data_IF_910605778047
#
_entry.id   IF_910605778047
#
_cell.length_a   1.000
_cell.length_b   1.000
_cell.length_c   1.000
_cell.angle_alpha   90.00
_cell.angle_beta   90.00
_cell.angle_gamma   90.00
#
_symmetry.space_group_name_H-M   'P 1'
#
loop_
_entity.id
_entity.type
_entity.pdbx_description
1 polymer ?
#
# COMPACT_ATOMS: atom_id res chain seq x y z
N UNK A 1 2.44 13.62 10.16
CA UNK A 1 1.58 12.87 9.41
C UNK A 1 1.93 12.05 8.42
N UNK A 2 2.77 12.79 7.57
CA UNK A 2 3.09 11.64 6.40
C UNK A 2 4.19 10.85 6.98
N UNK A 3 5.03 11.15 7.11
CA UNK A 3 6.37 9.54 8.07
C UNK A 3 5.67 8.52 8.43
N UNK A 4 4.15 9.22 9.30
CA UNK A 4 3.90 7.75 10.12
C UNK A 4 2.88 7.13 9.27
N UNK A 5 2.07 7.54 8.17
CA UNK A 5 1.15 6.97 7.55
C UNK A 5 2.47 6.26 6.46
N UNK A 6 3.40 6.72 5.80
CA UNK A 6 4.56 5.90 4.90
C UNK A 6 4.92 4.83 5.91
N UNK A 7 5.20 4.68 6.97
CA UNK A 7 5.67 3.52 7.60
C UNK A 7 4.62 2.41 7.87
N UNK A 8 3.17 3.06 8.30
CA UNK A 8 2.43 2.03 8.33
C UNK A 8 2.13 1.15 7.18
N UNK A 9 2.14 2.42 5.96
CA UNK A 9 1.63 1.28 4.69
C UNK A 9 2.71 0.57 4.10
N UNK A 10 3.83 1.38 4.33
CA UNK A 10 4.97 0.35 3.87
C UNK A 10 4.91 -0.70 4.94
N UNK A 11 4.62 -1.00 5.79
CA UNK A 11 4.55 -2.28 6.61
C UNK A 11 3.64 -2.93 6.22
N UNK A 12 2.35 -2.65 5.67
CA UNK A 12 1.47 -3.32 5.26
C UNK A 12 1.40 -3.69 3.67
N UNK A 13 2.76 -2.90 3.13
CA UNK A 13 2.35 -3.24 1.85
C UNK A 13 3.59 -4.53 1.56
N UNK A 14 4.46 -4.49 2.57
CA UNK A 14 5.46 -5.92 2.40
C UNK A 14 4.88 -6.70 2.77
N UNK A 15 3.85 -6.71 3.65
CA UNK A 15 2.91 -8.35 3.96
C UNK A 15 2.34 -8.35 2.81
N UNK A 16 1.30 -7.72 1.96
CA UNK A 16 1.15 -7.70 0.96
C UNK A 16 2.12 -9.15 0.19
N UNK A 17 3.17 -8.76 -0.21
CA UNK A 17 4.06 -9.14 -0.83
C UNK A 17 4.37 -10.41 -0.18
N UNK A 18 4.62 -10.93 0.97
CA UNK A 18 4.54 -12.21 1.69
C UNK A 18 3.79 -13.11 1.70
N UNK A 19 2.21 -12.86 1.77
CA UNK A 19 1.21 -13.63 1.85
C UNK A 19 0.04 -13.53 0.94
N UNK A 20 0.59 -12.77 -0.06
CA UNK A 20 -0.42 -12.98 -1.35
C UNK A 20 -0.24 -14.07 -1.95
N UNK A 21 1.06 -14.84 -2.17
CA UNK A 21 1.19 -16.08 -2.93
C UNK A 21 0.72 -17.09 -2.34
N UNK A 22 0.92 -17.60 -1.05
CA UNK A 22 0.30 -18.28 0.01
C UNK A 22 -1.21 -18.17 -0.27
N UNK A 23 -1.93 -17.21 -0.17
CA UNK A 23 -3.44 -16.59 -0.11
C UNK A 23 -3.88 -17.12 -1.47
N UNK A 24 -3.19 -17.23 -2.37
CA UNK A 24 -3.78 -16.83 -4.39
C UNK A 24 -3.51 -18.86 -4.31
N UNK A 25 -2.23 -19.55 -4.18
CA UNK A 25 -2.52 -20.65 -3.67
C UNK A 25 -4.01 -21.44 -2.80
N UNK A 26 -4.39 -20.82 -1.72
CA UNK A 26 -5.39 -21.27 -0.81
C UNK A 26 -6.45 -21.18 -1.41
N UNK A 27 -6.29 -20.46 -2.85
CA UNK A 27 -7.80 -20.11 -3.48
C UNK A 27 -7.88 -21.26 -4.20
N UNK A 28 -6.78 -21.93 -4.73
CA UNK A 28 -6.76 -23.04 -5.65
C UNK A 28 -5.94 -22.58 -7.08
N UNK A 29 -5.47 -21.48 -6.86
CA UNK A 29 -4.65 -20.59 -8.37
C UNK A 29 -3.24 -21.75 -7.97
N UNK A 30 -2.80 -22.34 -9.13
CA UNK A 30 -1.92 -22.58 -9.48
C UNK A 30 -0.79 -21.76 -9.32
N UNK A 31 0.45 -22.55 -8.58
CA UNK A 31 1.49 -21.87 -8.55
C UNK A 31 2.26 -21.19 -9.63
N UNK A 32 2.08 -21.91 -10.96
CA UNK A 32 2.90 -21.24 -12.18
C UNK A 32 1.84 -19.90 -12.38
N UNK A 33 0.51 -20.06 -11.68
CA UNK A 33 -0.34 -18.74 -12.46
C UNK A 33 -0.27 -17.68 -11.09
N UNK A 34 0.26 -17.45 -10.01
CA UNK A 34 -0.01 -16.60 -8.92
C UNK A 34 1.01 -15.63 -9.51
N UNK A 35 2.17 -15.70 -10.18
CA UNK A 35 3.03 -14.75 -10.83
C UNK A 35 2.31 -13.59 -11.67
N UNK A 36 1.91 -14.34 -12.59
CA UNK A 36 1.43 -13.80 -13.99
C UNK A 36 -0.20 -12.74 -12.99
N UNK A 37 -0.70 -13.31 -12.23
CA UNK A 37 -2.11 -12.77 -11.58
C UNK A 37 -1.57 -11.47 -10.72
N UNK A 38 -0.53 -11.67 -10.01
CA UNK A 38 0.15 -10.12 -9.41
C UNK A 38 0.65 -9.51 -10.54
N UNK A 39 1.28 -9.87 -11.60
CA UNK A 39 1.66 -9.01 -12.34
C UNK A 39 0.53 -7.94 -12.99
N UNK A 40 -0.51 -8.42 -12.98
CA UNK A 40 -1.69 -7.61 -13.24
C UNK A 40 -1.45 -5.66 -12.64
N UNK A 41 -1.09 -6.03 -11.47
CA UNK A 41 -0.92 -4.84 -10.26
C UNK A 41 0.35 -4.33 -10.89
N UNK A 42 1.49 -4.32 -11.76
CA UNK A 42 2.33 -3.94 -12.17
C UNK A 42 2.25 -3.30 -13.38
N UNK A 43 1.32 -3.91 -14.34
CA UNK A 43 0.77 -3.10 -15.10
C UNK A 43 -0.49 -1.91 -15.03
N UNK A 44 -1.38 -2.09 -13.85
CA UNK A 44 -1.69 -1.06 -13.46
C UNK A 44 -1.13 0.10 -12.94
N UNK A 45 0.14 -0.56 -12.14
CA UNK A 45 0.98 0.80 -12.03
C UNK A 45 1.83 1.72 -12.84
N UNK A 46 1.91 0.94 -13.81
CA UNK A 46 2.39 1.91 -15.04
C UNK A 46 1.84 2.76 -15.45
N UNK A 47 0.38 2.60 -15.87
CA UNK A 47 -0.89 3.23 -16.34
C UNK A 47 -1.05 4.24 -15.12
N UNK A 48 -1.24 4.20 -13.37
CA UNK A 48 -1.65 4.67 -12.65
C UNK A 48 -0.62 5.89 -12.81
N UNK A 49 0.85 5.20 -12.74
CA UNK A 49 1.89 6.52 -12.94
C UNK A 49 2.24 7.40 -13.91
N UNK A 50 1.54 7.05 -15.13
CA UNK A 50 1.33 7.93 -16.42
C UNK A 50 0.39 8.77 -16.20
N UNK A 51 -0.07 8.56 -15.37
CA UNK A 51 -1.44 9.91 -14.74
C UNK A 51 -1.14 10.31 -13.36
N UNK A 52 -0.44 10.25 -12.67
CA UNK A 52 0.01 10.55 -11.38
C UNK A 52 0.12 12.33 -11.18
N UNK A 53 0.81 12.19 -12.41
CA UNK A 53 0.75 14.09 -12.50
C UNK A 53 0.05 15.15 -13.28
N UNK A 54 -1.13 14.50 -13.85
CA UNK A 54 -2.41 15.44 -14.08
C UNK A 54 -3.15 15.16 -12.81
N UNK A 55 -3.51 13.97 -12.11
CA UNK A 55 -4.23 13.90 -10.49
C UNK A 55 -3.57 14.72 -9.91
N UNK A 56 -2.77 14.74 -9.60
CA UNK A 56 -1.46 15.80 -8.54
C UNK A 56 -1.83 17.42 -9.12
N UNK A 57 -1.33 17.57 -10.18
CA UNK A 57 -1.67 18.93 -10.22
C UNK A 57 -3.49 19.34 -10.19
N UNK A 58 -4.59 18.28 -10.14
CA UNK A 58 -5.82 19.08 -10.53
C UNK A 58 -6.29 18.65 -8.89
N UNK A 59 -6.34 17.49 -8.22
CA UNK A 59 -7.00 17.28 -6.82
C UNK A 59 -5.62 17.79 -5.83
N UNK A 60 -4.49 17.75 -6.09
CA UNK A 60 -3.71 18.04 -5.20
C UNK A 60 -3.13 16.80 -4.07
N UNK A 61 -1.73 16.50 -3.69
CA UNK A 61 -1.44 15.55 -2.86
C UNK A 61 -2.08 15.04 -1.51
N UNK A 62 -2.53 16.04 -1.31
CA UNK A 62 -3.64 15.64 -0.14
C UNK A 62 -4.90 14.84 -0.50
N UNK A 63 -5.22 14.87 -1.85
CA UNK A 63 -6.52 13.62 -2.24
C UNK A 63 -5.81 12.25 -2.64
N UNK A 64 -4.90 13.09 -3.60
CA UNK A 64 -3.98 11.70 -4.43
C UNK A 64 -4.04 11.10 -3.17
N UNK A 65 -2.84 11.46 -2.21
CA UNK A 65 -2.29 10.20 -1.21
C UNK A 65 -3.58 9.85 -0.27
N UNK A 66 -4.47 10.18 0.27
CA UNK A 66 -5.51 9.59 0.48
C UNK A 66 -6.67 8.13 -0.31
N UNK A 67 -6.38 8.53 -1.17
CA UNK A 67 -6.79 7.87 -2.38
C UNK A 67 -6.08 6.45 -2.49
N UNK A 68 -4.45 6.48 -2.21
CA UNK A 68 -3.78 5.51 -2.80
C UNK A 68 -3.76 4.97 -1.40
N UNK A 69 -3.90 5.44 -0.11
CA UNK A 69 -3.81 4.84 1.16
C UNK A 69 -5.07 4.06 1.04
N UNK A 70 -6.45 4.45 0.68
CA UNK A 70 -8.12 4.25 0.97
C UNK A 70 -7.70 2.88 -0.48
N UNK A 71 -7.23 2.49 -1.57
CA UNK A 71 -6.88 1.23 -2.25
C UNK A 71 -6.36 0.63 -1.46
N UNK A 72 -5.39 0.37 -0.42
CA UNK A 72 -4.88 -0.66 0.46
C UNK A 72 -6.18 -1.09 1.19
N UNK A 73 -6.83 -0.05 1.78
CA UNK A 73 -8.12 -0.70 2.29
C UNK A 73 -8.89 -1.61 1.88
N UNK A 74 -9.73 -0.80 0.65
CA UNK A 74 -10.18 -1.85 -0.05
C UNK A 74 -9.65 -3.26 -0.38
N UNK A 75 -8.54 -3.04 -1.24
CA UNK A 75 -7.91 -4.13 -1.75
C UNK A 75 -7.81 -5.27 -1.13
N UNK A 76 -7.33 -4.94 0.45
CA UNK A 76 -7.30 -6.04 1.38
C UNK A 76 -8.96 -6.55 1.88
N UNK A 77 -9.61 -5.94 1.83
CA UNK A 77 -11.15 -5.93 1.88
C UNK A 77 -11.47 -6.78 1.52
N UNK A 78 -11.17 -6.77 -0.44
CA UNK A 78 -11.37 -7.68 -1.06
C UNK A 78 -11.04 -9.23 -1.00
N UNK A 79 -9.39 -9.23 -0.48
CA UNK A 79 -8.85 -10.21 -0.08
C UNK A 79 -9.50 -11.23 1.57
N UNK A 80 -9.94 -10.44 2.53
CA UNK A 80 -10.32 -10.84 3.19
C UNK A 80 -12.24 -11.61 3.00
N UNK A 81 -12.70 -10.85 1.90
CA UNK A 81 -13.64 -11.84 1.99
C UNK A 81 -13.43 -12.75 0.94
N UNK A 82 -14.88 -13.57 2.12
CA UNK A 82 -15.03 -15.38 1.12
C UNK A 82 -16.33 -15.15 0.43
N UNK A 83 -16.94 -14.22 0.52
CA UNK A 83 -18.00 -14.64 -0.69
C UNK A 83 -17.81 -13.75 -1.91
N UNK A 84 -16.70 -13.50 -2.29
CA UNK A 84 -16.01 -12.97 -3.63
C UNK A 84 -15.32 -14.06 -4.36
N UNK A 85 -16.10 -14.25 -5.61
CA UNK A 85 -15.34 -15.31 -6.16
C UNK A 85 -13.47 -14.96 -6.84
N UNK A 86 -12.67 -15.52 -6.71
CA UNK A 86 -11.28 -16.14 -6.83
C UNK A 86 -11.10 -14.65 -8.16
N UNK A 87 -11.83 -14.57 -9.42
CA UNK A 87 -11.45 -13.79 -10.45
C UNK A 87 -11.40 -12.36 -10.01
N UNK A 88 -12.54 -11.80 -8.79
CA UNK A 88 -12.66 -10.94 -8.44
C UNK A 88 -11.69 -10.01 -7.56
N UNK A 89 -11.00 -11.40 -6.76
CA UNK A 89 -9.67 -11.21 -5.85
C UNK A 89 -8.34 -10.77 -7.42
N UNK A 90 -7.96 -11.51 -8.48
CA UNK A 90 -7.05 -11.24 -9.30
C UNK A 90 -7.47 -10.11 -10.05
N UNK A 91 -8.04 -9.65 -9.83
CA UNK A 91 -8.88 -7.87 -10.95
C UNK A 91 -8.52 -7.57 -10.11
N UNK A 92 -8.46 -7.05 -8.82
CA UNK A 92 -8.57 -6.58 -7.54
C UNK A 92 -6.88 -6.34 -7.36
N UNK A 93 -6.21 -6.78 -8.12
CA UNK A 93 -4.49 -6.72 -8.03
C UNK A 93 -4.16 -4.98 -8.74
N UNK A 94 -5.17 -4.73 -9.54
CA UNK A 94 -5.32 -3.62 -10.28
C UNK A 94 -5.20 -2.19 -8.99
N UNK A 95 -5.97 -2.58 -8.19
CA UNK A 95 -5.57 -1.58 -6.91
C UNK A 95 -4.22 -1.10 -6.47
N UNK A 96 -3.05 -2.22 -7.05
CA UNK A 96 -1.85 -1.85 -6.65
C UNK A 96 -0.99 -0.96 -7.30
N UNK A 97 -1.43 -0.33 -8.59
CA UNK A 97 -1.59 0.78 -9.09
C UNK A 97 -1.65 2.40 -8.45
N UNK A 98 -3.53 2.27 -7.75
CA UNK A 98 -2.89 2.84 -7.16
C UNK A 98 -2.22 3.18 -5.65
N UNK A 99 -2.24 2.16 -4.96
CA UNK A 99 -1.89 1.63 -3.79
C UNK A 99 0.07 2.12 -4.13
N UNK A 100 0.71 2.28 -4.71
CA UNK A 100 2.24 2.49 -5.25
C UNK A 100 2.21 3.76 -5.63
N UNK A 101 1.64 3.86 -6.83
CA UNK A 101 1.61 5.21 -7.69
C UNK A 101 0.85 6.82 -6.64
N UNK A 102 -0.20 6.45 -6.69
CA UNK A 102 -1.13 7.44 -5.43
C UNK A 102 -0.47 8.04 -4.06
N UNK A 103 0.28 6.39 -3.73
CA UNK A 103 0.65 6.91 -2.15
C UNK A 103 2.35 6.94 -2.84
N UNK A 104 3.11 6.09 -2.66
CA UNK A 104 4.48 5.91 -2.43
C UNK A 104 4.71 6.85 -3.88
N UNK A 105 4.81 6.51 -4.91
CA UNK A 105 5.52 7.93 -5.67
C UNK A 105 4.71 9.81 -5.33
N UNK A 106 3.70 9.79 -4.75
CA UNK A 106 3.37 10.59 -4.42
C UNK A 106 4.05 11.68 -3.35
N UNK A 107 4.06 10.44 -2.00
CA UNK A 107 4.81 10.84 -0.88
C UNK A 107 6.29 11.25 -1.23
N UNK A 108 6.93 10.50 -2.23
CA UNK A 108 8.57 11.09 -2.76
C UNK A 108 8.11 12.70 -3.28
N UNK A 109 7.32 12.57 -4.62
CA UNK A 109 7.45 13.59 -4.99
C UNK A 109 7.14 15.24 -3.27
N UNK A 110 6.26 14.43 -2.99
CA UNK A 110 5.79 15.73 -1.86
C UNK A 110 6.99 15.89 -1.22
N UNK A 111 7.30 14.95 -0.65
CA UNK A 111 8.70 15.27 0.47
C UNK A 111 10.03 15.76 -0.79
N UNK A 112 10.24 15.65 -1.91
CA UNK A 112 10.78 16.66 -2.65
C UNK A 112 10.18 17.83 -3.01
N UNK A 113 8.88 18.44 -2.92
CA UNK A 113 9.12 19.74 -3.22
C UNK A 113 8.95 20.46 -1.69
N UNK A 114 9.01 19.93 -0.44
CA UNK A 114 9.04 20.48 0.34
C UNK A 114 10.20 20.74 1.32
N UNK A 115 11.34 20.06 0.60
CA UNK A 115 12.34 20.05 0.99
C UNK A 115 13.52 21.69 0.73
N UNK A 116 14.25 22.08 1.18
CA UNK A 116 14.93 23.23 0.24
C UNK A 116 16.30 22.14 -0.51
N UNK A 117 16.60 23.49 -1.17
CA UNK A 117 17.39 22.71 -2.09
C UNK A 117 18.69 21.64 -1.28
N UNK A 118 18.95 22.42 -0.66
CA UNK A 118 20.06 22.12 0.32
C UNK A 118 20.37 20.66 0.53
N UNK A 119 18.97 20.16 1.29
CA UNK A 119 18.75 19.33 2.10
C UNK A 119 17.55 18.16 1.59
N UNK A 120 17.42 18.89 0.04
CA UNK A 120 16.61 17.31 -0.55
C UNK A 120 17.03 16.20 -0.51
N UNK A 121 17.74 15.93 -0.82
CA UNK A 121 18.74 14.79 -1.33
C UNK A 121 18.23 13.80 -0.06
N UNK A 122 19.15 14.48 1.11
CA UNK A 122 18.86 14.02 2.73
C UNK A 122 17.34 13.87 3.08
N UNK A 123 16.89 14.45 2.77
CA UNK A 123 15.33 14.27 2.91
C UNK A 123 14.25 12.84 2.57
N UNK A 124 14.57 12.81 1.04
CA UNK A 124 14.51 11.73 0.43
C UNK A 124 15.23 10.48 0.96
N UNK A 125 16.36 10.36 1.00
CA UNK A 125 17.57 9.42 1.77
C UNK A 125 16.54 8.82 2.73
N UNK A 126 16.48 9.61 3.74
CA UNK A 126 16.04 9.38 5.08
C UNK A 126 13.60 8.70 4.93
N UNK A 127 13.35 9.38 4.24
CA UNK A 127 12.15 9.06 4.11
C UNK A 127 12.56 7.78 3.43
N UNK A 128 13.48 7.31 2.44
CA UNK A 128 13.26 6.26 1.37
C UNK A 128 13.90 4.99 2.47
N UNK A 129 14.91 5.57 3.92
CA UNK A 129 15.37 4.59 4.91
C UNK A 129 14.00 3.93 5.62
N UNK A 130 12.86 4.58 5.52
CA UNK A 130 11.78 4.28 6.91
C UNK A 130 10.89 3.76 5.75
N UNK A 131 10.71 3.94 4.25
CA UNK A 131 9.96 3.35 4.23
C UNK A 131 10.07 1.96 3.28
N UNK A 132 11.54 2.19 2.57
CA UNK A 132 12.14 0.85 1.94
C UNK A 132 13.07 0.22 2.68
N UNK A 133 13.59 0.12 4.12
CA UNK A 133 13.70 -0.22 5.40
C UNK A 133 13.24 -0.57 6.19
N UNK A 134 12.50 0.88 7.38
CA UNK A 134 11.70 -0.06 8.02
C UNK A 134 10.56 -0.56 8.26
N UNK A 135 10.05 0.12 7.59
CA UNK A 135 9.10 -0.83 7.43
C UNK A 135 9.01 -2.37 6.23
N UNK A 136 9.57 -2.49 5.72
CA UNK A 136 9.54 -4.16 5.48
C UNK A 136 10.38 -5.20 6.42
N UNK A 137 11.52 -4.58 7.08
CA UNK A 137 12.05 -5.42 8.31
C UNK A 137 10.57 -5.47 9.39
N UNK A 138 9.84 -4.32 10.00
CA UNK A 138 8.89 -4.76 10.49
C UNK A 138 7.69 -5.31 10.09
N UNK A 139 7.31 -5.11 8.98
CA UNK A 139 6.09 -5.69 8.06
C UNK A 139 6.54 -7.20 8.10
N UNK A 140 8.01 -7.75 7.96
CA UNK A 140 8.24 -9.26 8.14
C UNK A 140 8.25 -10.14 9.13
N UNK A 141 8.53 -8.71 10.42
CA UNK A 141 8.10 -9.48 11.01
C UNK A 141 6.70 -9.76 11.73
N UNK A 142 5.65 -8.49 12.02
CA UNK A 142 4.63 -7.62 11.82
C UNK A 142 3.82 -9.43 11.06
N UNK A 143 4.16 -9.61 9.85
CA UNK A 143 3.61 -11.25 9.37
C UNK A 143 3.63 -12.15 9.81
N UNK A 144 4.72 -12.51 10.49
CA UNK A 144 4.47 -13.61 11.26
C UNK A 144 3.72 -13.79 12.20
N UNK A 145 3.94 -12.79 12.74
CA UNK A 145 2.90 -12.52 14.20
C UNK A 145 1.59 -12.65 13.80
N UNK A 146 1.41 -11.51 12.90
CA UNK A 146 -0.25 -12.23 12.75
C UNK A 146 -0.01 -13.29 11.87
N UNK A 147 -0.03 -14.01 11.20
CA UNK A 147 0.24 -15.50 10.78
C UNK A 147 -0.29 -16.01 12.01
N UNK A 148 0.43 -16.21 13.05
CA UNK A 148 0.64 -17.19 14.10
C UNK A 148 -0.64 -16.81 14.92
N UNK A 149 -1.41 -15.59 15.01
CA UNK A 149 -2.41 -14.79 15.90
C UNK A 149 -3.86 -15.50 15.41
N UNK A 150 -3.70 -15.52 13.62
CA UNK A 150 -4.71 -16.28 12.48
C UNK A 150 -4.82 -17.69 12.66
N UNK A 151 -3.86 -17.84 13.07
CA UNK A 151 -3.61 -19.77 12.87
C UNK A 151 -4.56 -20.66 14.38
N UNK A 152 -5.54 -21.30 13.78
CA UNK A 152 -5.71 -21.81 14.69
C UNK A 152 -5.79 -23.44 14.29
N UNK A 153 -5.56 -24.57 15.15
CA UNK A 153 -5.41 -25.97 14.88
C UNK A 153 -4.52 -26.19 13.62
N UNK A 154 -4.10 -25.38 13.49
CA UNK A 154 -3.00 -25.27 12.28
C UNK A 154 -3.46 -24.79 10.78
N UNK A 155 -4.94 -24.53 10.84
CA UNK A 155 -5.85 -23.68 10.06
C UNK A 155 -5.24 -22.47 9.64
N UNK A 156 -4.61 -21.22 8.77
CA UNK A 156 -4.52 -19.85 9.10
C UNK A 156 -5.66 -19.52 8.09
N UNK A 157 -6.72 -18.69 8.86
CA UNK A 157 -7.45 -17.88 8.58
C UNK A 157 -6.90 -16.46 7.88
N UNK A 158 -6.86 -16.99 6.44
CA UNK A 158 -6.55 -15.76 5.74
C UNK A 158 -8.03 -14.52 5.42
N UNK A 159 -9.31 -14.75 5.54
CA UNK A 159 -10.12 -13.59 6.26
C UNK A 159 -10.13 -12.60 7.18
N UNK A 160 -9.67 -13.02 8.10
CA UNK A 160 -9.72 -12.22 9.29
C UNK A 160 -7.87 -11.43 9.51
N UNK A 161 -7.05 -12.47 8.87
CA UNK A 161 -5.66 -11.61 8.17
C UNK A 161 -5.74 -10.10 7.27
N UNK A 162 -6.65 -10.48 6.62
CA UNK A 162 -6.54 -9.57 5.96
C UNK A 162 -7.85 -8.75 6.14
N UNK A 163 -8.71 -9.09 6.95
CA UNK A 163 -9.54 -8.04 7.04
C UNK A 163 -8.49 -6.90 8.53
N UNK A 164 -7.65 -7.76 8.49
CA UNK A 164 -6.68 -7.11 9.85
C UNK A 164 -6.18 -5.77 8.86
N UNK A 165 -5.25 -6.23 8.12
CA UNK A 165 -4.65 -5.21 7.27
C UNK A 165 -5.82 -4.59 6.67
N UNK A 166 -6.84 -4.53 6.00
CA UNK A 166 -7.98 -3.20 5.93
C UNK A 166 -7.95 -2.35 6.47
N UNK A 167 -7.89 -3.09 8.08
CA UNK A 167 -8.29 -2.18 9.49
C UNK A 167 -7.76 -1.11 9.17
N UNK A 168 -5.94 -1.76 9.10
CA UNK A 168 -4.79 -0.45 9.80
C UNK A 168 -4.58 0.12 8.42
N UNK A 169 -5.22 -0.19 7.32
CA UNK A 169 -5.25 0.81 5.90
C UNK A 169 -6.53 2.31 6.03
N UNK A 170 -7.27 1.63 6.57
CA UNK A 170 -8.88 2.56 7.31
C UNK A 170 -8.42 3.76 8.21
N UNK A 171 -8.10 3.11 8.91
CA UNK A 171 -7.43 3.40 10.11
C UNK A 171 -6.20 4.77 9.95
N UNK A 172 -4.95 3.96 9.02
CA UNK A 172 -4.93 5.06 8.20
C UNK A 172 -5.37 6.03 7.75
N UNK A 173 -5.72 5.63 6.75
CA UNK A 173 -6.70 6.24 5.67
C UNK A 173 -7.30 8.11 6.59
N UNK A 174 -8.24 7.62 7.30
CA UNK A 174 -9.01 8.40 8.53
C UNK A 174 -8.18 9.37 8.73
N UNK A 175 -7.02 8.75 9.99
CA UNK A 175 -5.85 9.54 10.48
C UNK A 175 -4.97 10.50 9.51
N UNK A 176 -4.68 9.91 8.56
CA UNK A 176 -3.95 11.00 7.34
C UNK A 176 -4.50 11.49 6.64
N UNK A 177 -5.83 11.84 6.37
CA UNK A 177 -6.99 12.86 6.14
C UNK A 177 -7.33 13.99 7.18
N UNK A 178 -7.50 13.68 8.60
CA UNK A 178 -7.80 14.43 9.84
C UNK A 178 -6.74 15.43 9.87
N UNK A 179 -5.30 15.14 9.72
CA UNK A 179 -4.18 15.40 10.12
C UNK A 179 -3.04 15.59 8.79
N UNK A 180 -3.18 15.63 8.32
CA UNK A 180 -2.18 15.72 7.25
C UNK A 180 -2.79 17.30 6.16
N UNK A 181 -1.82 18.19 7.01
CA UNK A 181 -1.99 20.09 5.50
C UNK A 181 -0.51 19.76 4.91
N UNK A 182 -1.16 19.80 3.46
CA UNK A 182 -0.49 20.23 2.34
C UNK A 182 0.25 21.76 2.71
N UNK A 183 1.61 21.81 2.97
CA UNK A 183 2.27 22.80 3.23
C UNK A 183 3.23 23.43 2.02
N UNK A 184 2.31 22.67 0.77
CA UNK A 184 3.44 23.46 -0.14
C UNK A 184 2.97 25.14 -1.01
N UNK A 185 3.95 25.68 -0.75
CA UNK A 185 3.61 27.45 -0.65
C UNK A 185 3.84 27.15 -2.03
N UNK A 186 3.18 28.03 -3.22
CA UNK A 186 3.24 27.94 -4.34
C UNK A 186 5.05 28.65 -4.26
N UNK A 187 5.57 27.74 -4.82
CA UNK A 187 7.04 28.28 -4.99
C UNK A 187 6.68 28.59 -6.80
N UNK A 188 6.67 29.74 -7.47
CA UNK A 188 6.19 30.54 -8.61
C UNK A 188 7.76 30.11 -9.52
#
# INVERSE_FOLDING_TARGET
ALVIASLAISIIHQIYFLQTGPFLSSKGIPDSQIGPAMTIGQFAEILTMAYLGYFLKNIGFKKVITIGISAYCLRYAIFGSEFLPVWIIIISQAFHGFCYAFFFAAAYIYVDKLADEDVRHSAQTVFGIIILGGGPVIGGWLSGFLQSVNTANGIFNFSSFWYTLSLIGFVTTVLFFMFFKEELTERE
#
